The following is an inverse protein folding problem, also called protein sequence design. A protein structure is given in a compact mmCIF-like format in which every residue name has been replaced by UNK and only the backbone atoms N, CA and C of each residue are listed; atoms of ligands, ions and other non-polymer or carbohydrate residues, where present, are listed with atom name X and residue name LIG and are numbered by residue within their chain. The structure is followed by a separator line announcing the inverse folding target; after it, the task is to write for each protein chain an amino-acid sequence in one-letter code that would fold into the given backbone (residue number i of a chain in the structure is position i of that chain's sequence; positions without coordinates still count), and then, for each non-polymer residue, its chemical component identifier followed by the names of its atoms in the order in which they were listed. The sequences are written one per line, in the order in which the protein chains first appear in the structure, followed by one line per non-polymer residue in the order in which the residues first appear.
data_IF_681569878583
#
_entry.id   IF_681569878583
#
_cell.length_a   1.000
_cell.length_b   1.000
_cell.length_c   1.000
_cell.angle_alpha   90.00
_cell.angle_beta   90.00
_cell.angle_gamma   90.00
#
_symmetry.space_group_name_H-M   'P 1'
#
loop_
_entity.id
_entity.type
_entity.pdbx_description
1 polymer ?
#
# COMPACT_ATOMS: atom_id res chain seq x y z
N UNK A 1 -66.99 -38.49 -30.20
CA UNK A 1 -66.35 -37.64 -30.47
C UNK A 1 -65.75 -36.76 -29.46
N UNK A 2 -64.79 -37.32 -29.28
CA UNK A 2 -64.10 -36.86 -27.96
C UNK A 2 -63.12 -35.25 -28.72
N UNK A 3 -63.59 -34.24 -27.35
CA UNK A 3 -62.54 -33.16 -28.07
C UNK A 3 -61.37 -33.02 -26.68
N UNK A 4 -60.00 -32.69 -27.40
CA UNK A 4 -59.11 -32.53 -26.73
C UNK A 4 -58.94 -31.17 -26.06
N UNK A 5 -58.35 -30.70 -24.91
CA UNK A 5 -58.62 -29.67 -24.43
C UNK A 5 -56.89 -29.67 -24.03
N UNK A 6 -56.32 -28.72 -24.93
CA UNK A 6 -54.69 -28.67 -24.47
C UNK A 6 -54.67 -27.45 -23.88
N UNK A 7 -53.87 -27.45 -22.60
CA UNK A 7 -53.46 -26.62 -21.39
C UNK A 7 -52.37 -26.31 -21.75
N UNK A 8 -52.55 -24.60 -22.18
CA UNK A 8 -50.87 -23.94 -22.19
C UNK A 8 -50.68 -23.10 -20.94
N UNK A 9 -49.72 -23.83 -20.64
CA UNK A 9 -49.17 -23.68 -18.90
C UNK A 9 -48.52 -21.78 -19.49
N UNK A 10 -49.24 -20.65 -19.13
CA UNK A 10 -47.61 -19.34 -19.32
C UNK A 10 -47.09 -19.49 -18.22
N UNK A 11 -46.03 -19.51 -18.38
CA UNK A 11 -44.61 -19.52 -17.21
C UNK A 11 -44.51 -17.67 -17.13
N UNK A 12 -44.61 -17.45 -16.09
CA UNK A 12 -44.58 -15.81 -15.86
C UNK A 12 -43.41 -15.32 -15.60
N UNK A 13 -43.41 -14.27 -16.51
CA UNK A 13 -41.80 -13.61 -16.96
C UNK A 13 -41.31 -13.08 -15.50
N UNK A 14 -42.12 -13.55 -14.47
CA UNK A 14 -41.57 -12.51 -12.61
C UNK A 14 -40.65 -13.97 -12.62
N UNK A 15 -41.15 -15.02 -12.64
CA UNK A 15 -40.03 -16.24 -11.78
C UNK A 15 -38.68 -16.20 -12.29
N UNK A 16 -38.55 -15.71 -13.97
CA UNK A 16 -37.60 -15.52 -14.74
C UNK A 16 -36.32 -14.46 -14.21
N UNK A 17 -37.37 -13.26 -13.52
CA UNK A 17 -36.54 -11.89 -13.12
C UNK A 17 -35.65 -12.54 -11.75
N UNK A 18 -36.87 -13.13 -11.12
CA UNK A 18 -36.19 -13.41 -9.55
C UNK A 18 -34.79 -14.23 -9.56
N UNK A 19 -34.54 -15.87 -10.47
CA UNK A 19 -33.74 -16.38 -11.03
C UNK A 19 -32.80 -15.57 -11.46
N UNK A 20 -32.69 -14.76 -12.32
CA UNK A 20 -31.36 -13.82 -12.76
C UNK A 20 -31.03 -13.28 -11.50
N UNK A 21 -32.30 -12.48 -10.49
CA UNK A 21 -31.46 -11.15 -9.74
C UNK A 21 -30.13 -12.32 -8.61
N UNK A 22 -31.06 -13.47 -8.24
CA UNK A 22 -30.48 -14.57 -7.15
C UNK A 22 -29.24 -14.77 -8.17
N UNK A 23 -29.12 -15.70 -9.36
CA UNK A 23 -27.69 -15.77 -9.61
C UNK A 23 -26.52 -14.76 -9.96
N UNK A 24 -26.63 -13.56 -9.92
CA UNK A 24 -25.79 -12.61 -10.27
C UNK A 24 -25.32 -12.12 -8.36
N UNK A 25 -26.57 -12.26 -7.45
CA UNK A 25 -25.66 -12.33 -6.06
C UNK A 25 -24.93 -13.27 -5.49
N UNK A 26 -25.52 -14.77 -6.39
CA UNK A 26 -24.58 -15.93 -5.84
C UNK A 26 -23.34 -15.84 -6.78
N UNK A 27 -22.82 -15.20 -7.36
CA UNK A 27 -21.83 -14.90 -8.59
C UNK A 27 -20.83 -14.26 -7.65
N UNK A 28 -20.66 -13.19 -6.48
CA UNK A 28 -19.88 -13.28 -5.84
C UNK A 28 -19.12 -13.91 -5.24
N UNK A 29 -18.08 -14.50 -5.87
CA UNK A 29 -16.66 -15.40 -5.06
C UNK A 29 -16.50 -14.39 -3.87
N UNK A 30 -16.79 -15.17 -2.23
CA UNK A 30 -16.33 -14.33 -1.71
C UNK A 30 -14.86 -15.41 -1.52
N UNK A 31 -14.12 -14.78 -2.26
CA UNK A 31 -12.78 -14.97 -1.90
C UNK A 31 -12.29 -14.41 -0.87
N UNK A 32 -12.01 -15.42 0.44
CA UNK A 32 -11.23 -15.02 1.42
C UNK A 32 -10.41 -14.09 1.55
N UNK A 33 -10.22 -13.07 2.51
CA UNK A 33 -9.48 -12.28 2.44
C UNK A 33 -7.99 -12.96 3.10
N UNK A 34 -6.99 -12.07 2.42
CA UNK A 34 -5.36 -13.00 2.67
C UNK A 34 -4.19 -11.47 3.42
N UNK A 35 -4.83 -10.42 3.38
CA UNK A 35 -3.81 -9.25 3.75
C UNK A 35 -4.58 -8.62 5.04
N UNK A 36 -3.97 -8.08 5.95
CA UNK A 36 -4.14 -6.86 6.73
C UNK A 36 -3.13 -5.66 6.42
N UNK A 37 -3.66 -4.82 6.52
CA UNK A 37 -2.82 -3.30 6.10
C UNK A 37 -3.32 -2.57 7.72
N UNK A 38 -2.57 -1.94 8.25
CA UNK A 38 -2.77 -0.85 9.04
C UNK A 38 -1.80 0.34 9.20
N UNK A 39 -2.86 1.48 8.80
CA UNK A 39 -2.24 2.80 8.42
C UNK A 39 -1.27 3.41 9.59
N UNK A 40 -0.15 3.63 9.81
CA UNK A 40 0.76 4.24 10.75
C UNK A 40 0.50 5.65 10.34
N UNK A 41 0.44 6.11 9.25
CA UNK A 41 0.54 7.78 9.00
C UNK A 41 0.17 7.41 7.37
N UNK A 42 -0.76 8.79 7.16
CA UNK A 42 -1.20 8.67 5.94
C UNK A 42 -0.94 10.09 4.87
N UNK A 43 -0.06 10.92 5.62
CA UNK A 43 0.10 12.17 5.10
C UNK A 43 1.72 12.35 4.35
N UNK A 44 1.65 13.02 3.43
CA UNK A 44 2.97 13.95 2.81
C UNK A 44 3.40 15.02 3.23
N UNK A 45 4.39 15.09 3.72
CA UNK A 45 5.53 15.91 3.91
C UNK A 45 5.71 16.34 5.60
N UNK A 46 4.78 17.59 5.85
CA UNK A 46 4.91 18.38 7.22
C UNK A 46 4.19 18.15 8.58
N UNK A 47 3.06 16.95 8.40
CA UNK A 47 2.63 16.72 9.92
C UNK A 47 3.65 15.72 10.40
N UNK A 48 4.31 15.63 11.45
CA UNK A 48 4.93 15.29 12.24
C UNK A 48 3.81 14.26 12.99
N UNK A 49 4.32 12.94 13.11
CA UNK A 49 3.55 11.77 14.14
C UNK A 49 2.05 11.33 12.96
N UNK A 50 2.49 11.69 12.01
CA UNK A 50 1.34 10.83 10.68
C UNK A 50 2.19 11.11 9.20
N UNK A 51 3.29 10.54 9.60
CA UNK A 51 4.20 10.56 8.04
C UNK A 51 3.94 9.10 7.23
N UNK A 52 4.27 9.52 5.86
CA UNK A 52 4.09 7.90 5.06
C UNK A 52 4.40 6.56 5.87
N UNK A 53 3.74 5.80 6.34
CA UNK A 53 4.15 4.43 7.34
C UNK A 53 2.78 3.35 7.09
N UNK A 54 3.22 2.42 6.98
CA UNK A 54 2.13 1.09 6.90
C UNK A 54 2.90 0.09 7.33
N UNK A 55 1.84 -0.93 8.04
CA UNK A 55 2.48 -2.48 8.17
C UNK A 55 1.24 -3.32 7.40
N UNK A 56 1.91 -4.23 6.69
CA UNK A 56 1.18 -5.31 6.12
C UNK A 56 1.44 -6.78 6.23
N UNK A 57 0.73 -7.71 6.51
CA UNK A 57 0.96 -8.78 7.07
C UNK A 57 -0.20 -9.88 5.74
N UNK A 58 0.16 -11.11 5.98
CA UNK A 58 -0.58 -11.98 5.47
C UNK A 58 -1.80 -12.21 6.53
N UNK A 59 -2.75 -12.57 6.29
CA UNK A 59 -3.83 -13.10 7.17
C UNK A 59 -3.37 -14.64 8.07
N UNK A 60 -2.82 -15.50 7.46
CA UNK A 60 -2.04 -16.53 7.82
C UNK A 60 -0.92 -16.70 8.73
N UNK A 61 -0.29 -15.50 9.20
CA UNK A 61 0.61 -14.77 10.54
C UNK A 61 0.47 -13.64 11.02
N UNK A 62 1.07 -13.64 11.93
CA UNK A 62 0.68 -12.66 13.33
C UNK A 62 2.36 -11.55 13.03
N UNK A 63 3.34 -11.74 12.19
CA UNK A 63 4.30 -10.64 11.40
C UNK A 63 3.87 -9.75 10.18
N UNK A 64 3.92 -8.47 10.72
CA UNK A 64 4.02 -7.21 9.33
C UNK A 64 5.28 -7.02 9.17
N UNK A 65 5.60 -6.34 7.65
CA UNK A 65 6.20 -5.97 7.07
C UNK A 65 5.87 -4.45 7.29
N UNK A 66 6.85 -3.41 7.29
CA UNK A 66 6.36 -2.18 7.61
C UNK A 66 6.83 -1.57 5.95
N UNK A 67 5.66 -0.65 5.59
CA UNK A 67 5.98 -0.18 3.95
C UNK A 67 6.29 1.44 4.40
N UNK A 68 7.43 2.19 4.00
CA UNK A 68 7.70 2.67 4.55
C UNK A 68 7.84 3.19 6.18
N UNK A 69 8.57 3.98 6.71
CA UNK A 69 8.68 4.46 8.14
C UNK A 69 8.82 5.68 8.50
N UNK A 70 7.70 6.58 7.83
CA UNK A 70 7.71 8.04 8.42
C UNK A 70 7.24 8.34 9.81
N UNK A 71 6.21 7.29 10.55
CA UNK A 71 5.62 7.53 11.53
C UNK A 71 5.68 5.82 12.15
N UNK A 72 6.36 5.84 13.15
CA UNK A 72 6.34 4.42 13.44
C UNK A 72 5.71 4.56 15.20
N UNK A 73 6.30 4.52 15.98
CA UNK A 73 6.14 5.07 17.63
C UNK A 73 4.66 5.44 17.24
N UNK A 74 4.90 6.53 17.06
CA UNK A 74 2.95 7.31 17.88
C UNK A 74 2.29 6.48 16.61
N UNK A 75 2.80 5.79 15.13
CA UNK A 75 2.12 5.41 14.50
C UNK A 75 1.22 4.13 15.29
N UNK A 76 1.92 3.43 15.82
CA UNK A 76 1.60 2.11 16.21
C UNK A 76 0.83 2.55 17.90
N UNK A 77 0.99 3.30 18.18
CA UNK A 77 -0.09 4.07 19.81
C UNK A 77 -1.74 4.39 19.31
N UNK A 78 -1.53 4.76 18.23
CA UNK A 78 -2.96 5.61 17.49
C UNK A 78 -3.65 3.96 17.00
N UNK A 79 -3.08 3.48 16.58
CA UNK A 79 -3.46 1.96 15.75
C UNK A 79 -3.54 1.10 16.96
N UNK A 80 -3.11 0.83 18.13
CA UNK A 80 -3.80 0.54 19.51
C UNK A 80 -4.96 0.87 20.08
N UNK A 81 -4.82 2.13 19.96
CA UNK A 81 -5.62 3.21 20.23
C UNK A 81 -7.03 2.49 19.57
N UNK A 82 -7.37 2.79 17.94
CA UNK A 82 -8.38 2.40 17.15
C UNK A 82 -8.50 0.83 16.69
N UNK A 83 -8.04 -0.15 18.11
CA UNK A 83 -7.74 -1.77 17.99
C UNK A 83 -7.58 -2.11 16.80
N UNK A 84 -7.06 -1.76 16.36
CA UNK A 84 -6.05 -2.42 14.74
C UNK A 84 -5.03 -3.72 14.98
N UNK A 85 -4.89 -3.86 16.19
CA UNK A 85 -3.96 -4.96 16.58
C UNK A 85 -5.04 -6.00 17.35
N UNK A 86 -5.89 -5.67 17.58
CA UNK A 86 -6.75 -6.86 18.78
C UNK A 86 -7.17 -8.09 18.12
N UNK A 87 -6.86 -8.89 16.77
CA UNK A 87 -7.18 -9.97 16.11
C UNK A 87 -5.64 -10.90 16.45
N UNK A 88 -4.63 -10.25 16.39
CA UNK A 88 -3.42 -10.99 17.08
C UNK A 88 -3.78 -11.91 18.64
N UNK A 89 -3.19 -13.49 18.16
CA UNK A 89 -3.51 -14.12 18.95
C UNK A 89 -2.09 -14.53 19.90
N UNK A 90 -1.12 -14.10 19.58
CA UNK A 90 0.39 -14.12 20.53
C UNK A 90 0.24 -13.52 21.92
N UNK A 91 0.59 -14.08 22.89
CA UNK A 91 0.53 -13.77 24.10
C UNK A 91 1.52 -12.56 24.15
N UNK A 92 1.37 -10.99 24.66
CA UNK A 92 2.32 -10.23 24.53
C UNK A 92 3.32 -10.52 25.83
N UNK A 93 4.75 -9.91 25.63
CA UNK A 93 5.62 -9.56 26.37
C UNK A 93 5.67 -8.86 27.65
N UNK A 94 5.94 -9.47 28.54
CA UNK A 94 5.37 -8.70 29.42
C UNK A 94 5.91 -7.81 30.19
N UNK A 95 7.16 -7.53 29.43
CA UNK A 95 8.47 -6.79 29.71
C UNK A 95 8.63 -5.68 28.87
N UNK A 96 7.85 -5.73 27.73
CA UNK A 96 7.57 -4.90 26.83
C UNK A 96 5.97 -3.79 27.33
N UNK A 97 6.06 -2.42 26.31
CA UNK A 97 4.78 -1.85 26.45
C UNK A 97 4.10 -2.22 25.61
N UNK A 98 2.87 -1.88 25.23
CA UNK A 98 2.19 -2.40 24.20
C UNK A 98 2.12 -2.15 22.83
N UNK A 99 3.11 -0.96 22.24
CA UNK A 99 3.32 -0.36 21.33
C UNK A 99 5.91 -1.16 21.41
N UNK A 100 6.06 -1.42 22.19
CA UNK A 100 7.02 -2.68 22.06
C UNK A 100 6.68 -3.45 22.25
N UNK A 101 5.75 -4.44 22.29
CA UNK A 101 5.44 -5.87 21.49
C UNK A 101 5.22 -5.81 20.23
N UNK A 102 4.34 -4.71 19.63
CA UNK A 102 3.85 -4.75 18.22
C UNK A 102 5.19 -4.40 17.39
N UNK A 103 6.08 -3.55 17.88
CA UNK A 103 7.41 -3.19 16.92
C UNK A 103 8.39 -4.23 17.32
N UNK A 104 8.42 -5.09 18.27
CA UNK A 104 9.88 -6.23 18.57
C UNK A 104 9.48 -6.96 17.83
N UNK A 105 8.41 -7.38 18.32
CA UNK A 105 7.85 -9.00 18.19
C UNK A 105 6.91 -9.28 17.11
N UNK A 106 6.66 -8.15 16.39
CA UNK A 106 5.65 -8.09 15.41
C UNK A 106 5.46 -7.41 14.27
N UNK A 107 6.68 -6.66 14.04
CA UNK A 107 7.16 -6.08 12.79
C UNK A 107 8.88 -6.93 12.75
N UNK A 108 8.50 -7.59 11.76
CA UNK A 108 9.56 -8.55 10.80
C UNK A 108 10.37 -7.79 9.91
N UNK A 109 10.60 -7.04 8.89
CA UNK A 109 10.77 -5.98 8.63
C UNK A 109 10.45 -4.69 8.05
N UNK A 110 11.52 -3.73 7.68
CA UNK A 110 11.27 -2.46 6.60
C UNK A 110 11.46 -2.82 5.29
N UNK A 111 10.83 -1.96 4.56
CA UNK A 111 10.53 -2.12 2.82
C UNK A 111 10.41 -0.39 2.69
N UNK A 112 11.66 -0.22 2.68
CA UNK A 112 11.72 1.80 2.55
C UNK A 112 11.78 1.82 0.91
N UNK A 113 10.71 2.67 0.71
CA UNK A 113 10.58 3.07 -0.93
C UNK A 113 11.45 3.36 -1.78
N UNK A 114 11.77 4.96 -0.19
CA UNK A 114 12.64 5.99 -0.83
C UNK A 114 13.44 6.75 0.42
N UNK A 115 14.76 7.48 0.28
CA UNK A 115 14.98 8.28 1.49
C UNK A 115 14.61 9.65 1.56
N UNK A 116 13.63 10.01 1.23
CA UNK A 116 13.15 11.44 1.79
C UNK A 116 12.77 11.28 3.35
N UNK A 117 12.87 12.09 3.99
CA UNK A 117 12.82 12.15 5.68
C UNK A 117 11.13 12.20 6.15
N UNK A 118 10.03 12.22 4.94
CA UNK A 118 8.59 11.69 5.81
C UNK A 118 8.65 10.26 5.10
N UNK A 119 9.47 9.45 5.20
CA UNK A 119 8.94 7.86 4.66
C UNK A 119 10.01 7.04 5.85
N UNK A 120 10.73 7.97 6.56
CA UNK A 120 11.63 7.15 7.65
C UNK A 120 12.28 8.10 8.61
N UNK A 121 11.48 9.11 8.67
CA UNK A 121 12.16 9.52 10.12
C UNK A 121 11.40 9.21 11.57
N UNK A 122 10.61 7.94 11.23
CA UNK A 122 10.04 7.22 12.21
C UNK A 122 11.03 5.95 12.44
N UNK A 123 11.50 5.45 11.72
CA UNK A 123 12.62 4.28 11.90
C UNK A 123 14.21 5.10 12.48
N UNK A 124 14.53 6.03 12.22
CA UNK A 124 15.56 7.25 12.51
C UNK A 124 15.74 6.98 14.14
N UNK A 125 13.85 7.40 14.09
CA UNK A 125 14.03 7.98 15.71
C UNK A 125 14.07 6.53 16.74
N UNK A 126 13.05 5.79 16.37
CA UNK A 126 13.28 4.52 16.96
C UNK A 126 14.44 3.51 16.87
N UNK A 127 15.35 3.75 15.97
CA UNK A 127 16.28 2.91 15.83
C UNK A 127 17.08 3.23 17.35
N UNK A 128 17.22 3.54 18.42
CA UNK A 128 18.17 3.18 19.44
C UNK A 128 17.47 1.85 20.54
N UNK A 129 16.24 1.98 20.34
CA UNK A 129 15.01 1.48 20.74
C UNK A 129 14.70 -0.11 20.48
N UNK A 130 14.40 -0.31 19.21
CA UNK A 130 13.96 -0.97 18.07
C UNK A 130 14.84 -2.24 18.41
N UNK A 131 14.52 -3.62 17.62
CA UNK A 131 15.16 -4.64 17.47
C UNK A 131 15.90 -4.90 16.47
N UNK A 132 16.62 -6.11 16.07
CA UNK A 132 17.08 -6.43 15.12
C UNK A 132 16.69 -6.64 14.09
N UNK A 133 16.40 -6.59 12.64
CA UNK A 133 15.67 -6.61 11.41
C UNK A 133 16.21 -6.15 10.50
N UNK A 134 15.77 -6.87 9.14
CA UNK A 134 16.14 -6.39 7.71
C UNK A 134 15.85 -5.24 7.65
N UNK A 135 16.19 -4.78 6.66
CA UNK A 135 15.81 -3.00 5.89
C UNK A 135 16.13 -3.63 4.62
N UNK A 136 14.62 -3.70 3.69
CA UNK A 136 14.93 -4.18 2.56
C UNK A 136 14.71 -3.03 1.47
N UNK A 137 15.50 -2.50 0.44
CA UNK A 137 15.38 -1.18 -0.32
C UNK A 137 15.88 -1.63 -1.39
N UNK A 138 15.84 -0.69 -2.52
CA UNK A 138 16.60 -1.07 -3.76
C UNK A 138 18.20 -0.17 -3.51
N UNK A 139 19.63 -0.82 -3.83
CA UNK A 139 20.65 -0.51 -3.44
C UNK A 139 20.86 1.14 -3.25
N UNK A 140 20.54 1.95 -4.64
CA UNK A 140 20.41 3.48 -4.04
C UNK A 140 19.73 4.10 -3.26
N UNK A 141 18.50 3.51 -2.85
CA UNK A 141 18.09 4.06 -1.67
C UNK A 141 18.89 3.71 -0.40
N UNK A 142 19.25 2.34 -0.60
CA UNK A 142 20.01 2.06 0.78
C UNK A 142 21.09 2.76 1.15
N UNK A 143 22.09 3.34 -0.27
CA UNK A 143 23.56 3.58 -0.05
C UNK A 143 22.98 5.18 -0.05
N UNK A 144 21.51 6.35 -0.49
CA UNK A 144 21.07 7.51 0.34
C UNK A 144 20.91 7.22 1.99
N UNK A 145 20.08 6.55 2.47
CA UNK A 145 20.10 6.22 3.80
C UNK A 145 21.22 6.15 4.40
N UNK A 146 22.59 5.34 4.30
CA UNK A 146 23.52 5.36 4.81
C UNK A 146 23.98 6.62 4.72
N UNK A 147 24.56 7.00 3.60
CA UNK A 147 25.08 8.88 3.32
C UNK A 147 24.02 9.38 4.12
N UNK A 148 23.10 9.84 3.87
CA UNK A 148 22.27 11.05 4.65
C UNK A 148 22.00 11.06 5.94
N UNK A 149 22.11 9.66 6.89
CA UNK A 149 21.20 9.78 8.14
C UNK A 149 22.43 8.68 8.74
N UNK A 150 22.27 7.31 8.45
CA UNK A 150 23.32 6.50 9.49
C UNK A 150 24.61 6.23 9.25
N UNK A 151 25.01 7.82 9.52
CA UNK A 151 26.28 8.47 9.07
C UNK A 151 27.03 8.96 10.30
N UNK A 152 26.81 9.18 11.74
CA UNK A 152 27.34 9.51 12.64
C UNK A 152 27.47 10.98 12.97
N UNK A 153 26.79 11.69 11.50
CA UNK A 153 26.36 13.16 11.62
C UNK A 153 25.20 13.37 11.57
N UNK A 154 24.12 12.81 10.78
CA UNK A 154 22.88 13.49 11.24
C UNK A 154 22.14 12.30 12.26
N UNK A 155 22.52 10.79 12.29
CA UNK A 155 22.13 9.79 13.51
C UNK A 155 22.93 8.65 13.52
N UNK A 156 22.90 8.20 14.47
CA UNK A 156 24.13 7.14 15.09
C UNK A 156 23.69 5.79 13.89
N UNK A 157 25.08 5.15 13.61
CA UNK A 157 25.05 4.19 12.58
C UNK A 157 24.65 3.00 12.58
N UNK A 158 22.97 2.44 12.87
CA UNK A 158 22.48 1.16 13.46
C UNK A 158 22.18 0.14 12.59
N UNK A 159 23.32 0.35 11.01
CA UNK A 159 23.55 -0.62 10.34
C UNK A 159 24.43 -1.16 10.28
N UNK A 160 24.50 -2.28 9.37
CA UNK A 160 25.52 -3.22 8.54
C UNK A 160 26.66 -3.15 8.00
N UNK A 161 26.50 -1.44 7.69
CA UNK A 161 27.18 -0.73 6.25
C UNK A 161 27.58 0.76 6.51
N UNK A 162 28.05 1.58 5.89
CA UNK A 162 28.84 2.60 5.89
C UNK A 162 29.66 2.97 7.00
N UNK A 163 30.02 3.72 7.73
CA UNK A 163 30.25 4.24 8.82
C UNK A 163 30.40 3.69 9.83
N UNK A 164 32.24 3.64 10.51
CA UNK A 164 32.32 3.16 11.81
C UNK A 164 31.98 3.31 12.99
N UNK A 165 31.53 3.62 14.61
CA UNK A 165 31.03 2.15 14.34
C UNK A 165 30.25 1.64 14.10
N UNK A 166 29.96 0.65 13.49
CA UNK A 166 28.72 -0.21 13.04
C UNK A 166 28.02 -0.83 14.04
N UNK A 167 26.37 -0.32 14.34
CA UNK A 167 26.07 -1.19 15.26
C UNK A 167 24.94 -2.04 15.16
N UNK A 168 24.99 -2.20 14.13
CA UNK A 168 24.58 -3.75 13.38
C UNK A 168 23.41 -4.18 13.75
N UNK A 169 22.68 -3.23 13.83
CA UNK A 169 20.71 -3.77 14.75
C UNK A 169 20.06 -4.04 13.38
N UNK A 170 20.51 -3.10 12.30
CA UNK A 170 19.50 -3.46 11.22
C UNK A 170 20.96 -3.92 10.24
N UNK A 171 20.29 -5.43 9.31
CA UNK A 171 20.28 -5.40 8.36
C UNK A 171 20.48 -5.28 7.01
N UNK A 172 20.76 -4.53 6.35
CA UNK A 172 20.70 -3.93 4.92
C UNK A 172 20.70 -4.70 4.02
N UNK A 173 19.33 -5.29 2.67
CA UNK A 173 19.77 -6.06 1.92
C UNK A 173 18.99 -4.94 0.82
N UNK A 174 20.03 -4.92 -0.46
CA UNK A 174 19.83 -4.44 -1.51
C UNK A 174 18.82 -5.47 -2.22
N UNK A 175 17.12 -4.61 -2.36
CA UNK A 175 16.95 -5.68 -3.74
C UNK A 175 17.38 -5.37 -5.14
N UNK A 176 17.10 -6.55 -6.04
CA UNK A 176 17.06 -6.22 -7.11
C UNK A 176 16.00 -5.76 -7.80
N UNK A 177 15.92 -4.70 -8.76
CA UNK A 177 14.51 -4.52 -9.74
C UNK A 177 13.92 -5.61 -10.63
N UNK A 178 12.90 -5.63 -10.18
CA UNK A 178 12.01 -6.91 -10.98
C UNK A 178 12.39 -8.48 -10.22
N UNK A 179 13.15 -8.49 -9.46
CA UNK A 179 13.19 -9.95 -8.80
C UNK A 179 12.69 -10.77 -7.84
N UNK A 180 12.10 -11.64 -7.28
CA UNK A 180 11.35 -11.77 -6.12
C UNK A 180 12.26 -12.08 -5.14
N UNK A 181 11.85 -11.26 -4.01
CA UNK A 181 13.28 -11.92 -2.68
C UNK A 181 11.61 -12.43 -1.88
N UNK A 182 12.32 -13.45 -0.76
CA UNK A 182 11.54 -13.70 0.30
C UNK A 182 12.18 -12.73 1.27
N UNK A 183 11.13 -12.48 2.53
CA UNK A 183 10.88 -11.84 3.35
C UNK A 183 11.34 -12.63 4.65
N UNK A 184 12.60 -12.40 5.35
CA UNK A 184 12.87 -12.62 6.47
C UNK A 184 11.54 -12.88 7.24
N UNK A 185 11.52 -14.01 8.27
CA UNK A 185 10.38 -14.27 9.34
C UNK A 185 8.97 -13.95 9.05
N UNK A 186 8.70 -13.63 7.44
CA UNK A 186 7.60 -14.02 6.78
C UNK A 186 7.27 -15.25 5.92
N UNK A 187 5.84 -15.11 5.54
CA UNK A 187 5.39 -15.98 4.28
C UNK A 187 5.46 -15.39 3.20
N UNK A 188 5.91 -13.75 3.32
CA UNK A 188 5.77 -12.77 2.35
C UNK A 188 7.30 -13.03 1.14
N UNK A 189 6.75 -12.88 -0.60
CA UNK A 189 8.13 -12.10 -1.64
C UNK A 189 7.68 -11.20 -1.80
N UNK A 190 8.36 -10.05 -2.35
CA UNK A 190 8.45 -9.37 -2.64
C UNK A 190 9.47 -8.46 -3.99
N UNK A 191 8.48 -8.33 -5.05
CA UNK A 191 9.10 -7.77 -6.60
C UNK A 191 9.31 -6.29 -5.95
N UNK A 192 10.39 -5.40 -6.23
CA UNK A 192 10.77 -4.14 -5.97
C UNK A 192 10.53 -3.70 -7.93
N UNK A 193 10.16 -2.54 -8.06
CA UNK A 193 10.23 -1.66 -9.20
C UNK A 193 10.73 -0.35 -9.20
N UNK A 194 11.34 0.82 -9.64
CA UNK A 194 11.59 1.58 -9.82
C UNK A 194 10.39 2.53 -10.37
N UNK A 195 10.19 3.86 -9.70
CA UNK A 195 9.21 4.78 -9.92
C UNK A 195 9.81 5.91 -10.02
N UNK A 196 9.18 6.87 -10.84
CA UNK A 196 9.87 8.43 -11.02
C UNK A 196 9.35 9.24 -9.88
N UNK A 197 10.41 9.96 -9.52
CA UNK A 197 10.96 10.85 -8.44
C UNK A 197 11.44 11.82 -8.33
N UNK A 198 12.45 13.09 -7.63
CA UNK A 198 13.04 13.50 -7.98
C UNK A 198 14.45 12.74 -7.22
N UNK A 199 14.28 11.83 -6.44
CA UNK A 199 15.17 10.81 -5.61
C UNK A 199 14.43 9.56 -6.03
N UNK A 200 15.26 8.67 -6.27
CA UNK A 200 14.79 7.55 -7.00
C UNK A 200 13.76 6.93 -5.91
N UNK A 201 12.24 6.10 -6.42
CA UNK A 201 11.44 5.32 -5.24
C UNK A 201 11.13 4.27 -5.95
N UNK A 202 10.39 3.73 -4.98
CA UNK A 202 10.12 2.09 -5.14
C UNK A 202 8.28 1.76 -5.51
N UNK A 203 7.83 0.89 -6.22
CA UNK A 203 6.53 0.21 -6.04
C UNK A 203 7.40 -1.10 -5.37
N UNK A 204 6.47 -1.98 -4.02
CA UNK A 204 6.90 -2.84 -4.07
C UNK A 204 5.31 -4.17 -4.01
N UNK A 205 5.81 -4.81 -5.10
CA UNK A 205 4.71 -6.31 -5.33
C UNK A 205 4.62 -6.92 -4.24
N UNK A 206 3.71 -7.01 -3.09
CA UNK A 206 3.93 -8.34 -2.30
C UNK A 206 3.27 -9.58 -2.61
N UNK A 207 3.20 -10.80 -1.86
CA UNK A 207 3.04 -11.63 -2.80
C UNK A 207 2.71 -12.80 -1.48
N UNK A 208 1.48 -13.26 -1.28
CA UNK A 208 1.20 -14.53 0.22
C UNK A 208 0.52 -15.39 -1.03
N UNK A 209 1.12 -16.51 -1.56
CA UNK A 209 0.73 -17.63 -2.14
C UNK A 209 0.32 -17.15 -3.56
N UNK A 210 -0.96 -17.19 -3.62
CA UNK A 210 -1.30 -16.56 -5.18
C UNK A 210 -2.36 -15.20 -4.96
N UNK A 211 -2.51 -14.52 -3.82
CA UNK A 211 -2.74 -13.52 -3.26
C UNK A 211 -1.77 -12.21 -3.70
N UNK A 212 -2.18 -11.05 -4.03
CA UNK A 212 -0.84 -10.05 -4.24
C UNK A 212 -1.47 -8.82 -3.71
N UNK A 213 -0.43 -7.79 -2.82
CA UNK A 213 -0.79 -6.77 -2.45
C UNK A 213 0.18 -5.78 -3.15
N UNK A 214 0.08 -4.28 -3.39
CA UNK A 214 1.36 -3.19 -4.16
C UNK A 214 0.89 -2.22 -3.34
N UNK A 215 2.38 -1.52 -2.66
CA UNK A 215 2.59 -0.68 -2.53
C UNK A 215 3.02 0.44 -3.07
N UNK A 216 3.31 1.37 -3.39
CA UNK A 216 3.96 2.21 -4.12
C UNK A 216 4.22 3.31 -3.06
N UNK A 217 5.42 3.30 -3.25
CA UNK A 217 6.43 4.95 -2.80
C UNK A 217 5.74 6.40 -3.62
N UNK A 218 6.31 7.38 -3.28
CA UNK A 218 5.95 8.61 -4.15
C UNK A 218 6.20 8.61 -5.15
N UNK A 219 5.88 9.11 -6.36
CA UNK A 219 5.98 8.58 -7.90
C UNK A 219 4.43 9.59 -8.53
N UNK A 220 5.26 10.26 -9.87
CA UNK A 220 4.83 11.22 -10.78
C UNK A 220 4.17 10.23 -11.70
N UNK A 221 3.30 10.85 -12.92
CA UNK A 221 2.83 10.10 -13.81
C UNK A 221 3.51 9.86 -15.10
N UNK A 222 3.55 9.09 -16.19
CA UNK A 222 4.43 8.72 -16.96
C UNK A 222 4.41 9.72 -17.98
N UNK A 223 3.14 10.21 -18.02
CA UNK A 223 2.76 11.70 -19.00
C UNK A 223 3.69 13.11 -18.52
N UNK A 224 4.32 13.12 -17.11
CA UNK A 224 4.69 14.29 -16.56
C UNK A 224 6.37 13.74 -16.93
N UNK A 225 6.81 12.39 -16.21
CA UNK A 225 7.77 12.27 -15.83
C UNK A 225 8.57 11.59 -17.27
N UNK A 226 7.96 11.38 -18.22
CA UNK A 226 8.02 11.11 -19.32
C UNK A 226 9.34 9.26 -19.31
N UNK A 227 9.27 8.68 -18.38
CA UNK A 227 10.30 7.42 -18.12
C UNK A 227 9.76 6.36 -18.38
N UNK A 228 8.32 6.37 -18.42
CA UNK A 228 7.60 4.91 -18.74
C UNK A 228 7.38 3.94 -17.67
N UNK A 229 8.27 4.17 -16.05
CA UNK A 229 7.97 3.08 -15.05
C UNK A 229 6.52 2.76 -14.46
N UNK A 230 5.69 3.90 -14.43
CA UNK A 230 4.18 3.42 -14.35
C UNK A 230 3.68 2.20 -15.15
N UNK A 231 3.75 1.99 -16.49
CA UNK A 231 3.52 1.47 -17.76
C UNK A 231 4.46 0.16 -17.34
N UNK A 232 5.17 0.29 -16.95
CA UNK A 232 6.01 -1.34 -16.90
C UNK A 232 5.40 -2.10 -15.67
N UNK A 233 4.73 -1.26 -14.50
CA UNK A 233 4.17 -1.61 -12.89
C UNK A 233 2.68 -2.50 -13.91
N UNK A 234 2.17 -1.76 -14.31
CA UNK A 234 0.34 -2.06 -14.97
C UNK A 234 0.69 -3.35 -15.81
N UNK A 235 1.85 -3.19 -16.68
CA UNK A 235 2.12 -4.21 -17.51
C UNK A 235 2.36 -5.49 -16.95
N UNK A 236 3.14 -5.77 -16.25
CA UNK A 236 3.63 -6.52 -14.91
C UNK A 236 1.85 -7.35 -13.75
N UNK A 237 1.30 -6.09 -13.70
CA UNK A 237 0.49 -6.38 -12.91
C UNK A 237 -0.94 -7.35 -13.31
N UNK A 238 -0.94 -6.59 -14.36
CA UNK A 238 -2.61 -7.14 -15.82
C UNK A 238 -1.46 -8.71 -16.06
N UNK A 239 -0.35 -9.41 -16.46
CA UNK A 239 -0.05 -10.20 -16.66
C UNK A 239 0.02 -10.64 -15.36
N UNK A 240 0.23 -10.50 -14.41
CA UNK A 240 0.04 -11.35 -12.85
C UNK A 240 -1.43 -11.51 -12.80
N UNK A 241 -2.47 -11.14 -12.82
CA UNK A 241 -3.67 -10.97 -12.82
C UNK A 241 -4.05 -12.06 -13.16
N UNK A 242 -3.33 -12.43 -14.41
CA UNK A 242 -3.67 -13.65 -15.10
C UNK A 242 -4.29 -15.41 -14.01
N UNK A 243 -3.10 -15.19 -13.35
CA UNK A 243 -2.99 -16.44 -12.08
C UNK A 243 -3.45 -15.95 -10.92
N UNK A 244 -2.89 -14.85 -10.47
CA UNK A 244 -3.26 -14.41 -9.24
C UNK A 244 -4.56 -13.48 -9.10
N UNK A 245 -4.73 -13.36 -7.14
CA UNK A 245 -5.42 -12.12 -7.04
C UNK A 245 -4.67 -10.78 -6.62
N UNK A 246 -5.01 -9.95 -7.29
CA UNK A 246 -4.61 -8.49 -6.67
C UNK A 246 -5.70 -7.98 -5.54
N UNK A 247 -5.39 -8.04 -4.83
CA UNK A 247 -6.43 -7.76 -3.44
C UNK A 247 -6.08 -6.39 -3.16
N UNK A 248 -5.08 -5.48 -3.25
CA UNK A 248 -5.23 -3.70 -3.08
C UNK A 248 -3.84 -3.08 -3.23
N UNK A 249 -3.91 -1.97 -3.66
CA UNK A 249 -2.59 -1.35 -3.95
C UNK A 249 -2.52 -0.51 -2.65
N UNK A 250 -1.98 0.71 -1.97
CA UNK A 250 -1.45 2.04 -1.35
C UNK A 250 -0.82 2.69 -2.32
N UNK A 251 -1.42 4.24 -3.09
CA UNK A 251 -1.03 4.74 -4.25
C UNK A 251 -1.62 6.04 -3.80
N UNK A 252 0.01 7.10 -3.79
CA UNK A 252 -0.70 8.59 -3.41
C UNK A 252 -1.43 9.30 -4.13
N UNK A 253 -1.77 10.09 -3.84
CA UNK A 253 -2.34 11.65 -4.43
C UNK A 253 -2.26 12.59 -3.78
N UNK A 254 -1.32 13.38 -3.71
CA UNK A 254 -0.47 14.29 -2.71
C UNK A 254 -1.00 15.82 -3.31
N UNK A 255 -1.41 16.03 -4.30
CA UNK A 255 -2.40 17.31 -4.73
C UNK A 255 -3.56 17.21 -5.37
N UNK A 256 -4.66 18.32 -4.94
CA UNK A 256 -5.60 18.20 -5.81
C UNK A 256 -5.21 18.63 -7.34
N UNK A 257 -6.31 18.57 -8.29
CA UNK A 257 -6.12 19.07 -9.88
C UNK A 257 -6.11 20.66 -9.89
N UNK A 258 -6.19 21.57 -8.84
CA UNK A 258 -5.17 22.67 -9.07
C UNK A 258 -4.14 22.86 -9.30
N UNK A 259 -3.25 22.25 -8.96
CA UNK A 259 -1.75 21.81 -8.53
C UNK A 259 -1.20 22.11 -10.08
N UNK A 260 -0.73 22.95 -10.70
CA UNK A 260 0.09 22.70 -12.09
C UNK A 260 1.52 21.61 -12.00
N UNK A 261 1.12 20.78 -13.32
CA UNK A 261 1.96 19.70 -13.46
C UNK A 261 3.13 20.22 -13.08
N UNK A 262 3.85 21.04 -13.40
CA UNK A 262 4.93 21.49 -13.17
C UNK A 262 5.68 22.06 -11.78
N UNK A 263 4.64 21.93 -11.15
CA UNK A 263 4.60 21.94 -9.30
C UNK A 263 4.91 20.60 -8.63
N UNK A 264 3.98 19.66 -9.55
CA UNK A 264 4.11 18.30 -8.68
C UNK A 264 5.08 17.59 -8.55
N UNK A 265 6.27 17.89 -8.98
CA UNK A 265 7.74 17.41 -8.15
C UNK A 265 8.06 15.59 -8.13
N UNK A 266 7.08 15.21 -9.34
CA UNK A 266 7.47 13.62 -8.94
C UNK A 266 5.94 13.43 -8.46
N UNK A 267 4.97 13.90 -8.22
CA UNK A 267 3.75 13.20 -6.94
C UNK A 267 2.42 13.16 -8.30
N UNK A 268 1.10 12.47 -7.67
CA UNK A 268 -0.21 12.50 -8.45
C UNK A 268 -1.02 13.71 -7.83
N UNK A 269 -2.32 13.88 -8.65
CA UNK A 269 -3.27 14.87 -8.57
C UNK A 269 -4.43 13.22 -8.79
N UNK A 270 -5.87 13.67 -8.53
CA UNK A 270 -6.67 12.68 -8.92
C UNK A 270 -6.67 12.43 -10.27
N UNK A 271 -6.71 13.56 -11.14
CA UNK A 271 -6.57 13.40 -12.76
C UNK A 271 -5.65 12.34 -13.19
N UNK A 272 -4.14 12.64 -12.82
CA UNK A 272 -3.56 11.78 -13.39
C UNK A 272 -3.34 10.66 -12.73
N UNK A 273 -4.01 10.37 -11.55
CA UNK A 273 -3.74 8.47 -11.10
C UNK A 273 -5.10 7.98 -11.93
N UNK A 274 -5.98 9.00 -11.86
CA UNK A 274 -7.39 8.12 -13.24
C UNK A 274 -6.91 8.06 -14.33
N UNK A 275 -6.02 8.37 -14.65
CA UNK A 275 -5.18 8.14 -16.13
C UNK A 275 -4.07 7.14 -16.25
N UNK A 276 -3.82 7.06 -15.46
CA UNK A 276 -2.54 5.43 -15.04
C UNK A 276 -3.29 4.49 -14.68
N UNK A 277 -4.49 4.95 -13.89
CA UNK A 277 -5.58 3.29 -13.73
C UNK A 277 -6.56 3.22 -14.86
N UNK A 278 -6.33 4.21 -15.67
CA UNK A 278 -7.34 3.80 -16.94
C UNK A 278 -6.17 3.19 -18.35
N UNK A 279 -4.99 3.79 -18.21
CA UNK A 279 -3.85 2.51 -19.31
C UNK A 279 -4.00 1.10 -17.98
N UNK A 280 -3.63 0.97 -16.70
CA UNK A 280 -4.00 -0.54 -15.89
C UNK A 280 -5.56 -1.37 -16.81
N UNK A 281 -6.32 -0.46 -16.64
CA UNK A 281 -7.41 -1.11 -16.65
C UNK A 281 -7.49 -1.64 -17.96
N UNK A 282 -7.31 -0.90 -18.76
CA UNK A 282 -7.33 -2.08 -20.83
C UNK A 282 -6.16 -2.83 -20.37
N UNK A 283 -5.64 -3.34 -19.94
CA UNK A 283 -4.28 -4.09 -19.85
C UNK A 283 -4.94 -5.49 -19.47
N UNK A 284 -5.68 -5.26 -17.98
CA UNK A 284 -6.29 -6.16 -17.64
C UNK A 284 -7.49 -7.17 -17.90
N UNK A 285 -7.21 -8.04 -18.71
CA UNK A 285 -7.96 -9.39 -19.67
C UNK A 285 -9.39 -9.38 -18.82
N UNK A 286 -9.64 -9.69 -17.76
CA UNK A 286 -10.79 -10.07 -16.96
C UNK A 286 -11.19 -8.45 -15.86
N UNK A 287 -12.23 -8.00 -16.55
CA UNK A 287 -12.62 -6.43 -15.93
C UNK A 287 -13.57 -6.97 -15.12
N UNK A 288 -14.40 -7.98 -14.86
CA UNK A 288 -15.00 -8.24 -13.38
C UNK A 288 -14.06 -8.15 -11.96
N UNK A 289 -12.75 -8.43 -12.12
CA UNK A 289 -11.59 -8.11 -11.18
C UNK A 289 -11.66 -6.78 -10.66
N UNK A 290 -12.17 -6.02 -11.60
CA UNK A 290 -11.64 -4.37 -11.59
C UNK A 290 -12.36 -3.46 -10.11
N UNK A 291 -13.65 -4.01 -9.72
CA UNK A 291 -14.20 -3.45 -8.34
C UNK A 291 -13.55 -3.90 -7.21
N UNK A 292 -13.12 -5.35 -7.43
CA UNK A 292 -12.77 -5.88 -7.07
C UNK A 292 -11.18 -5.55 -5.74
N UNK A 293 -10.61 -4.57 -6.47
CA UNK A 293 -9.27 -3.96 -5.83
C UNK A 293 -9.49 -2.66 -5.14
N UNK A 294 -8.94 -2.94 -4.21
CA UNK A 294 -9.13 -1.16 -3.34
C UNK A 294 -7.91 -0.96 -3.40
N UNK A 295 -7.95 0.30 -3.75
CA UNK A 295 -7.21 1.17 -3.78
C UNK A 295 -7.23 2.46 -3.07
N UNK A 296 -6.19 2.23 -1.67
CA UNK A 296 -5.76 3.27 -0.23
C UNK A 296 -4.97 4.17 -1.04
N UNK A 297 -5.35 5.71 -0.99
CA UNK A 297 -5.01 6.63 -1.72
C UNK A 297 -4.35 7.51 -0.08
N UNK A 298 -3.49 7.65 -0.35
CA UNK A 298 -2.27 7.96 0.91
C UNK A 298 -1.31 9.12 0.37
N UNK A 299 -0.40 9.69 1.21
CA UNK A 299 0.52 10.65 0.79
C UNK A 299 -0.33 11.85 0.48
N UNK A 300 -1.18 12.40 1.14
CA UNK A 300 -2.42 13.61 1.03
C UNK A 300 -1.38 15.17 1.37
N UNK A 301 -0.64 15.72 1.10
CA UNK A 301 -0.05 17.18 1.62
C UNK A 301 -1.19 17.61 2.30
N UNK A 302 -0.83 17.83 3.57
CA UNK A 302 -1.63 18.83 4.51
C UNK A 302 -1.10 20.37 3.81
N UNK A 303 -2.05 20.94 4.29
CA UNK A 303 -1.57 22.33 4.12
C UNK A 303 -2.05 23.51 5.39
N UNK A 304 -1.27 24.53 5.65
CA UNK A 304 -1.28 25.11 6.89
C UNK A 304 -1.94 26.57 6.45
N UNK A 305 -2.35 26.80 5.30
CA UNK A 305 -2.77 27.29 4.06
C UNK A 305 -4.58 27.48 4.84
N UNK A 306 -5.11 28.41 5.09
CA UNK A 306 -6.67 28.37 5.72
C UNK A 306 -7.76 28.34 3.75
N UNK A 307 -8.71 27.17 4.38
CA UNK A 307 -9.09 26.83 2.80
C UNK A 307 -9.86 25.54 3.56
N UNK A 308 -10.43 24.29 1.84
CA UNK A 308 -11.08 23.73 1.89
C UNK A 308 -9.84 22.83 2.34
N UNK A 309 -9.81 21.67 3.38
CA UNK A 309 -9.24 20.55 3.34
C UNK A 309 -8.71 19.62 2.09
N UNK A 310 -7.60 19.37 2.11
CA UNK A 310 -6.82 18.48 0.64
C UNK A 310 -7.69 17.43 0.45
N UNK A 311 -8.15 16.90 1.69
CA UNK A 311 -8.21 15.24 1.65
C UNK A 311 -9.89 15.30 1.11
N UNK A 312 -10.71 16.08 1.62
CA UNK A 312 -12.32 16.70 0.98
C UNK A 312 -11.94 16.70 -0.50
N UNK A 313 -11.50 17.97 -1.10
CA UNK A 313 -11.44 18.18 -2.35
C UNK A 313 -10.79 16.55 -3.08
N UNK A 314 -9.69 16.28 -2.98
CA UNK A 314 -9.34 15.15 -3.38
C UNK A 314 -10.11 13.72 -3.46
N UNK A 315 -11.05 13.63 -2.40
CA UNK A 315 -12.02 12.82 -2.33
C UNK A 315 -13.14 12.86 -3.31
N UNK A 316 -13.21 13.93 -3.42
CA UNK A 316 -14.57 14.63 -4.02
C UNK A 316 -13.99 14.49 -6.05
N UNK A 317 -12.80 14.82 -6.00
CA UNK A 317 -12.44 15.02 -7.57
C UNK A 317 -12.00 13.41 -8.33
N UNK A 318 -11.79 12.58 -6.94
CA UNK A 318 -11.41 10.82 -7.61
C UNK A 318 -12.96 10.48 -7.63
N UNK A 319 -13.97 10.66 -6.62
CA UNK A 319 -15.00 9.61 -6.63
C UNK A 319 -15.95 10.70 -8.22
N UNK A 320 -16.30 11.47 -8.55
CA UNK A 320 -16.10 12.26 -9.55
C UNK A 320 -15.32 11.92 -11.49
N UNK A 321 -14.22 11.80 -11.43
CA UNK A 321 -13.52 11.08 -12.10
C UNK A 321 -13.57 9.95 -12.13
N UNK A 322 -14.06 9.07 -11.31
CA UNK A 322 -14.23 7.14 -11.19
C UNK A 322 -15.09 6.63 -11.97
N UNK A 323 -14.84 6.38 -13.46
CA UNK A 323 -15.85 5.99 -14.06
C UNK A 323 -15.61 4.66 -14.78
N UNK A 324 -14.49 3.75 -13.90
CA UNK A 324 -14.07 2.17 -14.20
C UNK A 324 -14.63 1.88 -13.14
N UNK A 325 -15.27 2.56 -11.70
CA UNK A 325 -15.52 1.42 -11.20
C UNK A 325 -14.65 0.73 -9.97
N UNK A 326 -13.07 1.41 -9.83
CA UNK A 326 -12.26 1.41 -8.49
C UNK A 326 -12.83 1.29 -7.51
N UNK A 327 -12.57 0.51 -6.37
CA UNK A 327 -12.68 1.09 -5.04
C UNK A 327 -11.95 2.15 -4.22
N UNK A 328 -11.99 3.10 -3.83
CA UNK A 328 -10.92 3.87 -3.26
C UNK A 328 -11.34 4.18 -1.83
N UNK A 329 -9.96 4.12 -1.12
CA UNK A 329 -10.37 4.44 0.63
C UNK A 329 -9.13 5.44 0.72
N UNK A 330 -9.63 6.13 1.11
CA UNK A 330 -8.69 7.17 1.99
C UNK A 330 -7.95 6.33 3.14
N UNK A 331 -6.55 6.69 3.42
CA UNK A 331 -5.88 5.77 4.14
C UNK A 331 -6.05 6.84 5.32
N UNK A 332 -6.37 6.47 6.92
CA UNK A 332 -6.64 7.20 7.98
C UNK A 332 -5.59 6.79 9.25
N UNK A 333 -4.77 7.29 9.63
CA UNK A 333 -3.77 6.76 10.47
C UNK A 333 -4.60 5.83 11.73
N UNK A 334 -4.06 4.85 12.22
CA UNK A 334 -4.33 4.32 13.21
C UNK A 334 -5.72 3.04 12.53
N UNK A 335 -6.52 3.34 11.32
CA UNK A 335 -7.22 2.32 10.37
C UNK A 335 -6.71 0.46 9.91
N UNK A 336 -7.26 -0.21 10.03
CA UNK A 336 -7.20 -1.69 9.79
C UNK A 336 -8.06 -1.43 8.97
N UNK A 337 -7.36 -2.11 7.63
CA UNK A 337 -7.99 -2.81 6.81
C UNK A 337 -7.51 -4.23 6.54
N UNK A 338 -8.80 -4.92 5.89
CA UNK A 338 -8.76 -6.72 5.53
C UNK A 338 -8.75 -6.66 4.12
N UNK A 339 -7.93 -7.34 2.99
CA UNK A 339 -8.57 -7.04 1.88
C UNK A 339 -8.42 -8.96 1.08
#
# INVERSE_FOLDING_TARGET
MFSALSACSTVSVKDSEKEYDTAIEASKRSVAPAFQLVTLGDTGGIKDGNLSAFLLRSLEEERYVALDAGSIVNGIDVALEEGAFDNLKSKPDDNLRANGNILHNHVAAYLISHGHLDHVAGLLVASPDDNNKPIYALKSVNDTMGATYFNWQAWANFTNRGLEPKLNKYDVVDLAPKHSTSIEGTNLTVTPFSLSHPLESTAFVIESGDDMFVYFGDTGTDDVEKEGKLGVIWRYLAQQMRSKTLRGMVIEVSFDNSCPDNLLFGHLTPKWLMQELTRFYKLVEDKSQIPDINIVISHIKYSLKAGENPRSVISKELEQANKLGFNFILATQGQSLIF
#
